data_IF_023949096194
#
_entry.id   IF_023949096194
#
_cell.length_a   1.000
_cell.length_b   1.000
_cell.length_c   1.000
_cell.angle_alpha   90.00
_cell.angle_beta   90.00
_cell.angle_gamma   90.00
#
_symmetry.space_group_name_H-M   'P 1'
#
loop_
_entity.id
_entity.type
_entity.pdbx_description
1 polymer ?
#
# COMPACT_ATOMS: atom_id res chain seq x y z
N UNK A 1 16.04 -7.59 -13.62
CA UNK A 1 14.99 -7.34 -14.51
C UNK A 1 15.12 -7.89 -16.25
N UNK A 2 13.33 -8.19 -16.28
CA UNK A 2 13.57 -8.96 -17.97
C UNK A 2 13.97 -7.30 -18.77
N UNK A 3 14.91 -7.58 -20.09
CA UNK A 3 15.52 -6.56 -20.61
C UNK A 3 14.09 -5.55 -21.27
N UNK A 4 13.23 -6.37 -21.89
CA UNK A 4 11.90 -5.47 -22.13
C UNK A 4 10.95 -5.06 -21.29
N UNK A 5 10.74 -5.04 -20.32
CA UNK A 5 9.62 -4.11 -19.45
C UNK A 5 9.42 -3.03 -19.67
N UNK A 6 8.21 -2.69 -20.25
CA UNK A 6 8.05 -0.87 -20.31
C UNK A 6 8.40 -0.19 -19.11
N UNK A 7 8.57 1.26 -19.54
CA UNK A 7 8.89 2.33 -18.13
C UNK A 7 7.58 2.52 -18.29
N UNK A 8 6.09 2.38 -18.35
CA UNK A 8 5.33 3.14 -18.14
C UNK A 8 5.44 3.38 -16.49
N UNK A 9 5.09 4.93 -17.10
CA UNK A 9 4.65 6.05 -14.88
C UNK A 9 3.41 5.76 -15.01
N UNK A 10 3.19 5.36 -13.87
CA UNK A 10 1.77 4.96 -12.98
C UNK A 10 1.07 6.55 -12.08
N UNK A 11 0.50 7.06 -12.51
CA UNK A 11 0.23 8.23 -12.22
C UNK A 11 -0.74 7.60 -10.58
N UNK A 12 -0.83 8.93 -9.63
CA UNK A 12 -1.05 8.66 -8.61
C UNK A 12 -2.46 8.08 -8.33
N UNK A 13 -2.88 8.65 -9.42
CA UNK A 13 -4.83 8.61 -9.17
C UNK A 13 -4.88 7.32 -9.76
N UNK A 14 -4.54 6.57 -10.47
CA UNK A 14 -4.56 5.04 -11.23
C UNK A 14 -3.60 4.23 -10.12
N UNK A 15 -2.82 4.91 -9.23
CA UNK A 15 -2.64 3.70 -7.91
C UNK A 15 -3.65 4.20 -7.05
N UNK A 16 -4.03 4.92 -6.67
CA UNK A 16 -5.05 5.56 -5.59
C UNK A 16 -6.27 4.46 -6.53
N UNK A 17 -7.03 4.50 -7.42
CA UNK A 17 -7.92 3.15 -7.77
C UNK A 17 -7.66 1.82 -7.60
N UNK A 18 -6.46 1.63 -8.09
CA UNK A 18 -5.46 0.59 -8.33
C UNK A 18 -5.73 -0.41 -6.78
N UNK A 19 -5.34 0.54 -6.10
CA UNK A 19 -5.13 -0.49 -4.37
C UNK A 19 -6.55 0.07 -3.96
N UNK A 20 -7.26 0.83 -3.91
CA UNK A 20 -8.70 1.00 -3.48
C UNK A 20 -9.63 -0.24 -4.02
N UNK A 21 -9.42 -0.51 -5.21
CA UNK A 21 -10.46 -1.25 -6.03
C UNK A 21 -9.62 -2.42 -5.15
N UNK A 22 -8.49 -3.13 -5.03
CA UNK A 22 -8.41 -4.28 -4.24
C UNK A 22 -8.66 -4.82 -2.84
N UNK A 23 -8.70 -3.22 -2.12
CA UNK A 23 -9.26 -3.30 -0.99
C UNK A 23 -10.33 -3.62 -1.17
N UNK A 24 -11.38 -2.79 -1.55
CA UNK A 24 -12.80 -3.08 -2.00
C UNK A 24 -13.46 -4.78 -2.35
N UNK A 25 -12.29 -5.01 -3.37
CA UNK A 25 -12.71 -6.44 -3.80
C UNK A 25 -12.95 -7.44 -2.45
N UNK A 26 -11.72 -7.31 -1.17
CA UNK A 26 -12.11 -7.87 -0.44
C UNK A 26 -12.69 -7.13 1.15
N UNK A 27 -12.66 -6.73 1.28
CA UNK A 27 -13.85 -6.08 1.82
C UNK A 27 -14.11 -3.64 1.96
N UNK A 28 -15.03 -3.73 1.73
CA UNK A 28 -15.41 -2.35 1.51
C UNK A 28 -15.11 -1.61 2.96
N UNK A 29 -15.35 -1.93 4.06
CA UNK A 29 -14.92 -1.14 5.04
C UNK A 29 -13.12 -1.20 4.92
N UNK A 30 -12.38 -2.05 5.05
CA UNK A 30 -10.86 -2.22 4.32
C UNK A 30 -10.92 -0.57 3.51
N UNK A 31 -11.41 -0.43 2.36
CA UNK A 31 -11.13 0.31 0.99
C UNK A 31 -11.71 1.42 1.86
N UNK A 32 -12.95 1.81 2.77
CA UNK A 32 -13.14 3.21 3.36
C UNK A 32 -12.26 3.46 3.71
N UNK A 33 -11.67 2.89 4.92
CA UNK A 33 -10.36 3.23 6.20
C UNK A 33 -9.52 3.74 5.13
N UNK A 34 -8.42 3.15 4.05
CA UNK A 34 -7.83 3.55 2.94
C UNK A 34 -8.09 4.60 2.44
N UNK A 35 -9.65 4.64 1.99
CA UNK A 35 -9.85 5.68 0.95
C UNK A 35 -9.88 7.33 1.56
N UNK A 36 -9.79 7.19 3.16
CA UNK A 36 -9.91 8.46 4.01
C UNK A 36 -8.46 8.79 4.15
N UNK A 37 -7.44 7.89 3.78
CA UNK A 37 -6.23 8.08 3.82
C UNK A 37 -5.98 9.20 2.37
N UNK A 38 -6.38 9.08 1.53
CA UNK A 38 -6.40 9.89 0.46
C UNK A 38 -6.98 10.93 0.48
N UNK A 39 -7.60 10.93 0.70
CA UNK A 39 -9.11 12.19 0.92
C UNK A 39 -9.54 13.12 1.71
N UNK A 40 -8.17 12.90 3.41
CA UNK A 40 -7.70 13.49 3.95
C UNK A 40 -6.57 13.76 4.24
N UNK A 41 -5.47 14.05 2.89
CA UNK A 41 -4.50 14.26 2.71
C UNK A 41 -3.17 13.23 3.72
N UNK A 42 -3.67 12.16 4.75
CA UNK A 42 -2.87 11.65 5.55
C UNK A 42 -1.84 10.56 5.02
N UNK A 43 -1.58 11.18 3.41
CA UNK A 43 -0.29 10.29 2.58
C UNK A 43 0.33 11.44 2.29
N UNK A 44 1.57 11.94 2.89
CA UNK A 44 2.70 12.30 1.75
C UNK A 44 3.45 11.62 0.94
N UNK A 45 2.95 11.66 -0.35
CA UNK A 45 3.70 10.75 -1.45
C UNK A 45 4.36 11.75 -2.04
N UNK A 46 4.44 12.88 -2.58
CA UNK A 46 5.76 13.66 -3.33
C UNK A 46 6.60 13.77 -3.00
N UNK A 47 7.42 13.37 -3.85
CA UNK A 47 9.19 13.71 -3.81
C UNK A 47 9.30 14.80 -3.99
N UNK A 48 10.55 15.50 -2.40
CA UNK A 48 10.76 16.87 -2.49
C UNK A 48 12.43 16.48 -2.16
N UNK A 49 13.32 17.53 -2.30
CA UNK A 49 14.33 18.08 -1.74
C UNK A 49 14.28 18.06 -0.39
N UNK A 50 15.40 16.95 0.42
CA UNK A 50 15.15 16.95 2.60
C UNK A 50 14.36 16.35 2.58
N UNK A 51 13.40 15.57 2.01
CA UNK A 51 12.32 14.80 2.31
C UNK A 51 13.05 13.37 3.07
N UNK A 52 12.66 12.29 4.01
CA UNK A 52 13.14 11.51 4.30
C UNK A 52 13.04 10.21 3.39
N UNK A 53 14.11 9.45 2.99
CA UNK A 53 14.02 8.26 2.17
C UNK A 53 13.10 7.52 2.61
N UNK A 54 12.35 6.30 1.82
CA UNK A 54 11.77 5.22 2.18
C UNK A 54 10.67 5.89 1.86
N UNK A 55 9.44 4.58 2.74
CA UNK A 55 8.41 4.33 2.86
C UNK A 55 8.00 3.83 4.29
N UNK A 56 6.49 4.63 5.03
CA UNK A 56 6.54 3.61 6.38
C UNK A 56 5.58 4.73 6.02
N UNK A 57 4.48 3.62 7.26
CA UNK A 57 3.21 4.02 8.35
C UNK A 57 3.23 4.33 9.60
N UNK A 58 2.72 5.48 10.29
CA UNK A 58 3.49 5.70 11.38
C UNK A 58 2.31 6.12 12.52
N UNK A 59 1.69 5.71 13.69
CA UNK A 59 0.95 5.47 14.65
C UNK A 59 0.90 7.20 15.36
N UNK A 60 -0.01 7.93 15.56
CA UNK A 60 0.21 9.06 16.76
C UNK A 60 0.04 8.55 18.09
N UNK A 61 -1.27 9.23 18.41
CA UNK A 61 -2.04 8.64 19.58
C UNK A 61 -3.14 8.00 19.54
N UNK A 62 -3.86 7.05 20.06
CA UNK A 62 -5.06 6.08 19.54
C UNK A 62 -5.88 7.26 18.97
N UNK A 63 -6.00 8.18 19.89
CA UNK A 63 -7.58 9.05 19.09
C UNK A 63 -6.99 9.43 17.98
N UNK A 64 -6.34 9.58 17.41
CA UNK A 64 -5.44 10.20 16.27
C UNK A 64 -5.50 9.67 14.90
N UNK A 65 -5.19 10.03 13.84
CA UNK A 65 -5.05 9.13 12.47
C UNK A 65 -3.87 9.25 12.23
N UNK A 66 -3.11 7.64 11.99
CA UNK A 66 -2.07 7.43 11.79
C UNK A 66 -2.03 8.22 10.10
N UNK A 67 -0.41 8.51 9.76
CA UNK A 67 0.36 8.73 8.69
C UNK A 67 1.15 7.94 7.91
N UNK A 68 0.80 8.24 6.49
CA UNK A 68 1.93 7.27 5.68
C UNK A 68 2.67 8.54 4.63
N UNK A 69 3.80 7.99 5.52
CA UNK A 69 5.03 8.42 4.43
C UNK A 69 5.73 7.77 3.18
N UNK A 70 5.73 8.21 1.97
CA UNK A 70 5.84 7.50 0.50
C UNK A 70 6.76 8.75 -0.58
N UNK A 71 7.70 7.55 -1.27
CA UNK A 71 8.52 8.45 -2.30
C UNK A 71 8.13 8.11 -3.34
N UNK A 72 6.48 8.44 -4.00
CA UNK A 72 6.24 8.04 -5.04
C UNK A 72 6.68 8.73 -6.34
N UNK A 73 7.54 8.21 -7.57
CA UNK A 73 8.04 8.08 -8.61
C UNK A 73 7.36 7.09 -9.89
N UNK A 74 6.34 6.69 -9.30
CA UNK A 74 4.81 6.54 -10.78
C UNK A 74 5.76 4.90 -10.98
N UNK A 75 6.60 4.20 -10.33
CA UNK A 75 7.14 2.81 -10.63
C UNK A 75 5.84 1.76 -10.35
N UNK A 76 5.96 0.77 -10.48
CA UNK A 76 5.02 -0.26 -10.24
C UNK A 76 5.39 -0.87 -9.14
N UNK A 77 6.74 -0.88 -8.71
CA UNK A 77 6.77 -0.77 -7.11
C UNK A 77 6.56 0.07 -5.58
N UNK A 78 6.29 1.21 -6.53
CA UNK A 78 5.69 2.17 -5.51
C UNK A 78 4.44 2.16 -5.16
N UNK A 79 3.45 1.11 -6.37
CA UNK A 79 1.91 1.01 -5.64
C UNK A 79 2.16 -0.58 -4.97
N UNK A 80 2.99 -1.19 -4.87
CA UNK A 80 3.14 -2.32 -4.12
C UNK A 80 3.61 -1.66 -2.55
N UNK A 81 4.62 -1.05 -2.50
CA UNK A 81 4.96 -0.05 -1.27
C UNK A 81 3.67 1.01 -0.92
N UNK A 82 2.84 1.66 -1.54
CA UNK A 82 1.83 2.53 -0.79
C UNK A 82 0.53 1.44 -0.45
N UNK A 83 0.35 -0.09 -1.15
CA UNK A 83 -0.66 -1.19 -0.60
C UNK A 83 -0.02 -1.05 0.84
N UNK A 84 1.38 -1.72 0.69
CA UNK A 84 2.19 -1.90 1.98
C UNK A 84 1.80 -1.10 3.29
N UNK A 85 2.27 -0.16 3.02
CA UNK A 85 1.85 1.08 3.59
C UNK A 85 0.48 1.23 4.14
N UNK A 86 -0.75 0.90 3.35
CA UNK A 86 -1.83 1.61 3.40
C UNK A 86 -2.29 -0.01 4.28
N UNK A 87 -1.81 -1.11 4.25
CA UNK A 87 -2.09 -1.92 4.94
C UNK A 87 -1.57 -2.07 6.71
N UNK A 88 -0.66 -1.46 6.92
CA UNK A 88 0.10 -0.52 8.19
C UNK A 88 -1.37 0.39 8.86
N UNK A 89 -1.23 1.53 7.82
CA UNK A 89 -2.36 2.31 8.44
C UNK A 89 -4.10 2.01 8.40
N UNK A 90 -4.34 0.77 7.50
CA UNK A 90 -6.10 0.44 8.06
C UNK A 90 -5.51 -0.54 9.62
N UNK A 91 -4.68 -0.88 9.40
CA UNK A 91 -4.51 -1.97 11.14
C UNK A 91 -4.70 -0.93 12.16
N UNK A 92 -3.65 -0.01 11.78
CA UNK A 92 -3.54 1.29 12.89
C UNK A 92 -4.80 2.16 13.20
N UNK A 93 -5.78 2.35 12.17
CA UNK A 93 -6.62 3.10 12.52
C UNK A 93 -7.95 1.62 13.07
N UNK A 94 -7.91 0.66 12.65
CA UNK A 94 -8.49 -0.26 13.39
C UNK A 94 -8.06 -0.74 14.28
N UNK A 95 -6.93 -0.62 15.05
CA UNK A 95 -6.14 -0.74 16.18
C UNK A 95 -6.85 0.03 17.36
N UNK A 96 -6.62 1.46 16.81
CA UNK A 96 -7.04 2.57 17.58
C UNK A 96 -8.03 2.70 19.19
N UNK A 97 -9.01 1.88 18.47
CA UNK A 97 -10.28 1.87 19.80
C UNK A 97 -9.81 0.48 20.67
N UNK A 98 -9.13 -0.01 20.97
CA UNK A 98 -8.22 -0.57 21.79
C UNK A 98 -7.67 -0.18 22.63
N UNK A 99 -7.46 1.32 22.63
CA UNK A 99 -6.70 2.08 23.59
C UNK A 99 -5.03 2.01 23.72
N UNK A 100 -4.71 2.95 24.88
CA UNK A 100 -2.99 3.09 24.31
C UNK A 100 -1.96 2.48 24.74
N UNK A 101 -2.93 1.23 25.94
CA UNK A 101 -2.69 0.09 26.56
C UNK A 101 -2.18 -1.17 25.37
N UNK A 102 -2.92 -1.09 24.58
CA UNK A 102 -3.58 -1.95 23.41
C UNK A 102 -3.58 -2.11 21.94
N UNK A 103 -3.48 -0.89 21.63
CA UNK A 103 -3.33 -0.46 20.34
C UNK A 103 -2.17 -0.85 19.21
N UNK A 104 -1.25 -0.75 20.52
CA UNK A 104 0.29 -1.51 19.72
C UNK A 104 0.59 -2.64 19.31
N UNK A 105 0.79 -3.07 17.90
CA UNK A 105 1.64 -4.42 17.74
C UNK A 105 2.51 -4.82 17.86
N UNK A 106 3.26 -6.24 17.57
CA UNK A 106 4.25 -6.69 17.51
C UNK A 106 4.64 -6.49 16.19
N UNK A 107 6.04 -6.62 15.95
CA UNK A 107 6.46 -6.27 13.97
C UNK A 107 5.72 -7.33 13.15
N UNK A 108 5.65 -8.41 13.90
CA UNK A 108 5.57 -9.46 12.68
C UNK A 108 3.62 -9.44 12.52
N UNK A 109 3.25 -8.74 14.12
CA UNK A 109 1.59 -8.70 13.44
C UNK A 109 1.27 -7.59 12.63
N UNK A 110 2.03 -6.52 12.52
CA UNK A 110 2.24 -5.49 11.90
C UNK A 110 2.09 -5.74 10.56
N UNK A 111 3.37 -6.41 10.30
CA UNK A 111 4.28 -7.29 8.85
C UNK A 111 2.70 -7.93 8.00
N UNK A 112 2.23 -8.65 8.91
CA UNK A 112 1.11 -9.67 8.26
C UNK A 112 0.02 -8.54 7.99
N UNK A 113 -0.31 -7.69 8.74
CA UNK A 113 -1.28 -6.52 7.70
C UNK A 113 -0.97 -6.20 6.41
N UNK A 114 0.19 -5.52 6.33
CA UNK A 114 0.72 -4.90 5.34
C UNK A 114 1.23 -5.67 4.41
N UNK A 115 1.99 -6.83 3.90
CA UNK A 115 2.03 -7.73 3.36
C UNK A 115 0.32 -8.18 2.68
N UNK A 116 -0.40 -8.40 3.45
CA UNK A 116 -2.08 -8.71 3.05
C UNK A 116 -2.59 -7.80 2.53
N UNK A 117 -2.35 -6.36 2.58
CA UNK A 117 -2.65 -5.74 1.58
C UNK A 117 -1.57 -5.53 0.29
N UNK A 118 -0.51 -5.14 0.66
CA UNK A 118 0.60 -5.84 -0.70
C UNK A 118 -0.49 -7.09 -1.81
N UNK A 119 -0.50 -7.68 -1.20
CA UNK A 119 -1.18 -9.15 -1.80
C UNK A 119 -2.46 -9.30 -2.68
N UNK A 120 -3.55 -8.39 -1.63
CA UNK A 120 -4.56 -8.12 -2.46
C UNK A 120 -4.31 -6.96 -3.63
N UNK A 121 -3.75 -6.37 -3.68
CA UNK A 121 -2.95 -5.69 -4.88
C UNK A 121 -2.67 -6.11 -5.65
N UNK A 122 -1.27 -7.17 -5.45
CA UNK A 122 -0.82 -8.26 -6.38
C UNK A 122 -2.01 -8.80 -7.76
N UNK A 123 -2.73 -9.88 -6.41
CA UNK A 123 -3.57 -10.49 -7.48
C UNK A 123 -4.28 -9.50 -7.88
N UNK A 124 -4.94 -8.69 -7.80
CA UNK A 124 -5.79 -7.83 -8.35
C UNK A 124 -5.19 -7.35 -9.85
N UNK A 125 -3.86 -6.90 -9.86
CA UNK A 125 -3.05 -6.30 -10.74
C UNK A 125 -3.05 -7.66 -11.91
N UNK A 126 -2.83 -8.54 -10.88
CA UNK A 126 -2.25 -10.01 -11.83
C UNK A 126 -3.71 -10.59 -12.68
N UNK A 127 -4.57 -10.28 -11.59
CA UNK A 127 -5.78 -10.86 -12.56
C UNK A 127 -6.16 -10.19 -13.61
N UNK A 128 -5.66 -8.94 -13.98
CA UNK A 128 -5.83 -7.76 -15.22
C UNK A 128 -5.17 -7.93 -16.13
N UNK A 129 -4.07 -8.81 -15.58
CA UNK A 129 -2.72 -8.65 -16.71
C UNK A 129 -3.44 -10.10 -17.95
N UNK A 130 -3.74 -10.05 -18.90
CA UNK A 130 -3.96 -10.29 -20.06
C UNK A 130 -2.55 -10.80 -20.56
N UNK A 131 -1.60 -10.49 -20.69
CA UNK A 131 -0.17 -10.61 -21.63
C UNK A 131 0.24 -11.96 -20.93
N UNK A 132 0.45 -13.31 -21.28
CA UNK A 132 1.08 -14.18 -21.01
C UNK A 132 2.79 -14.15 -20.24
N UNK A 133 3.50 -13.21 -20.59
CA UNK A 133 4.93 -13.13 -21.00
C UNK A 133 4.82 -11.69 -19.41
N UNK A 134 3.94 -10.89 -19.53
CA UNK A 134 4.24 -10.17 -18.03
C UNK A 134 3.46 -11.01 -17.35
N UNK A 135 2.19 -11.19 -17.51
CA UNK A 135 1.76 -12.11 -16.04
C UNK A 135 2.99 -13.34 -15.68
N UNK A 136 3.50 -14.13 -16.49
CA UNK A 136 4.71 -14.99 -15.90
C UNK A 136 5.81 -14.05 -15.01
N UNK A 137 6.53 -13.10 -15.53
CA UNK A 137 7.13 -12.15 -15.01
C UNK A 137 7.09 -11.44 -13.77
N UNK A 138 5.43 -11.21 -13.69
CA UNK A 138 4.98 -10.77 -12.27
C UNK A 138 4.87 -12.04 -11.15
N UNK A 139 4.57 -12.91 -11.99
CA UNK A 139 5.02 -14.09 -11.03
C UNK A 139 6.32 -14.54 -10.41
N UNK A 140 6.91 -14.52 -11.12
CA UNK A 140 8.50 -14.97 -10.99
C UNK A 140 9.44 -13.90 -9.81
N UNK A 141 9.01 -13.14 -10.29
CA UNK A 141 9.30 -11.48 -9.26
C UNK A 141 8.69 -11.73 -8.44
N UNK A 142 7.57 -12.39 -7.52
CA UNK A 142 7.02 -12.19 -6.79
C UNK A 142 7.58 -13.46 -5.86
N UNK A 143 7.91 -14.69 -6.77
CA UNK A 143 8.64 -15.44 -5.99
C UNK A 143 10.02 -15.62 -5.52
N UNK A 144 10.56 -14.62 -6.08
CA UNK A 144 11.88 -13.59 -5.73
C UNK A 144 11.97 -13.25 -4.75
N UNK A 145 10.98 -12.12 -4.29
CA UNK A 145 10.42 -11.11 -2.89
C UNK A 145 10.70 -12.10 -1.91
#
# INVERSE_FOLDING_TARGET
PLPDTPQAIIAWDEARNTVLSAYQRFSPDMAEIARTFFDRNWIDAPVRPGKSPGAFAHPTVPSAHPYVLLNYMGKPRDVMTLAHELGHGVHQVLAGGQGALMASTPLTLAETASVFGEMLTFRSLLDQTTDRRERKAMLAQKVED
#
